data_IF_327359542849
#
_entry.id   IF_327359542849
#
_cell.length_a   1.000
_cell.length_b   1.000
_cell.length_c   1.000
_cell.angle_alpha   90.00
_cell.angle_beta   90.00
_cell.angle_gamma   90.00
#
_symmetry.space_group_name_H-M   'P 1'
#
loop_
_entity.id
_entity.type
_entity.pdbx_description
1 polymer ?
#
# COMPACT_ATOMS: atom_id res chain seq x y z
N UNK A 1 20.87 -28.01 -18.31
CA UNK A 1 19.85 -26.98 -18.29
C UNK A 1 18.31 -27.61 -17.44
N UNK A 2 18.29 -26.24 -16.74
CA UNK A 2 17.24 -26.49 -15.74
C UNK A 2 15.89 -26.79 -16.09
N UNK A 3 15.56 -28.14 -16.18
CA UNK A 3 13.97 -28.50 -16.63
C UNK A 3 13.01 -28.01 -16.30
N UNK A 4 12.55 -27.09 -14.95
CA UNK A 4 12.05 -26.39 -14.39
C UNK A 4 11.86 -25.60 -15.28
N UNK A 5 12.70 -24.65 -15.74
CA UNK A 5 12.84 -23.26 -16.57
C UNK A 5 12.42 -23.24 -17.93
N UNK A 6 12.40 -24.41 -18.71
CA UNK A 6 12.10 -25.23 -19.62
C UNK A 6 10.87 -25.15 -19.97
N UNK A 7 10.21 -25.73 -18.88
CA UNK A 7 8.92 -26.18 -18.65
C UNK A 7 7.91 -24.54 -18.91
N UNK A 8 8.43 -24.11 -18.03
CA UNK A 8 7.81 -22.62 -17.76
C UNK A 8 7.65 -21.65 -18.46
N UNK A 9 9.32 -21.46 -19.70
CA UNK A 9 8.87 -20.73 -21.08
C UNK A 9 7.86 -21.56 -21.85
N UNK A 10 8.22 -23.04 -21.78
CA UNK A 10 7.18 -23.30 -22.76
C UNK A 10 5.77 -23.36 -22.63
N UNK A 11 5.40 -23.34 -20.97
CA UNK A 11 3.91 -22.94 -20.77
C UNK A 11 3.64 -21.29 -21.12
N UNK A 12 4.84 -20.70 -20.95
CA UNK A 12 4.28 -18.95 -21.34
C UNK A 12 4.22 -18.79 -22.75
N UNK A 13 5.01 -19.74 -23.76
CA UNK A 13 4.71 -19.48 -25.14
C UNK A 13 3.39 -19.74 -25.75
N UNK A 14 2.67 -20.23 -24.58
CA UNK A 14 0.85 -21.07 -24.96
C UNK A 14 -0.05 -20.20 -24.48
N UNK A 15 0.45 -18.76 -23.75
CA UNK A 15 -0.32 -18.08 -22.98
C UNK A 15 -0.85 -17.36 -23.61
N UNK A 16 -2.46 -16.99 -23.95
CA UNK A 16 -2.78 -15.59 -24.72
C UNK A 16 -2.03 -14.59 -24.47
N UNK A 17 -1.83 -13.26 -24.86
CA UNK A 17 -1.09 -12.44 -25.06
C UNK A 17 -1.95 -11.24 -23.69
N UNK A 18 -3.52 -10.83 -23.80
CA UNK A 18 -3.90 -10.63 -22.60
C UNK A 18 -3.39 -11.27 -21.35
N UNK A 19 -3.59 -12.75 -21.31
CA UNK A 19 -2.97 -13.19 -20.24
C UNK A 19 -1.58 -13.35 -19.74
N UNK A 20 -0.77 -13.32 -20.42
CA UNK A 20 0.35 -13.23 -20.38
C UNK A 20 0.90 -12.03 -19.73
N UNK A 21 0.36 -10.90 -20.45
CA UNK A 21 0.25 -9.42 -19.51
C UNK A 21 0.19 -9.58 -18.18
N UNK A 22 -0.68 -10.23 -17.59
CA UNK A 22 -1.36 -10.03 -16.60
C UNK A 22 -0.57 -10.75 -15.38
N UNK A 23 0.37 -12.17 -16.07
CA UNK A 23 1.38 -13.32 -15.68
C UNK A 23 2.64 -12.32 -14.97
N UNK A 24 2.90 -11.59 -16.30
CA UNK A 24 4.36 -10.65 -16.24
C UNK A 24 4.29 -10.11 -15.16
N UNK A 25 2.66 -9.10 -14.79
CA UNK A 25 2.80 -7.69 -14.25
C UNK A 25 2.98 -8.35 -12.45
N UNK A 26 2.45 -9.72 -12.22
CA UNK A 26 2.24 -10.67 -10.96
C UNK A 26 3.18 -10.61 -10.64
N UNK A 27 4.04 -11.55 -11.48
CA UNK A 27 5.46 -11.79 -11.34
C UNK A 27 6.26 -10.37 -11.14
N UNK A 28 6.46 -9.42 -11.79
CA UNK A 28 6.86 -7.93 -11.23
C UNK A 28 6.27 -7.39 -9.94
N UNK A 29 4.90 -7.82 -9.08
CA UNK A 29 4.77 -7.72 -8.05
C UNK A 29 5.38 -8.73 -7.29
N UNK A 30 5.44 -9.97 -7.44
CA UNK A 30 6.56 -10.78 -6.14
C UNK A 30 7.58 -10.24 -6.12
N UNK A 31 8.55 -9.97 -7.32
CA UNK A 31 9.77 -9.01 -6.74
C UNK A 31 9.70 -7.99 -6.29
N UNK A 32 8.76 -7.51 -6.53
CA UNK A 32 8.93 -6.04 -5.60
C UNK A 32 8.18 -6.02 -4.35
N UNK A 33 7.32 -7.11 -4.13
CA UNK A 33 7.31 -7.50 -2.70
C UNK A 33 8.29 -8.39 -1.92
N UNK A 34 9.32 -8.99 -2.93
CA UNK A 34 10.75 -9.70 -2.02
C UNK A 34 11.36 -8.34 -1.29
N UNK A 35 11.48 -7.49 -2.14
CA UNK A 35 11.76 -5.96 -1.65
C UNK A 35 11.25 -5.02 -0.76
N UNK A 36 10.18 -4.89 -0.80
CA UNK A 36 8.96 -4.61 0.18
C UNK A 36 8.17 -5.60 0.99
N UNK A 37 9.14 -6.32 1.73
CA UNK A 37 8.47 -7.14 2.94
C UNK A 37 7.56 -5.87 3.74
N UNK A 38 6.38 -6.66 3.59
CA UNK A 38 5.84 -5.94 4.82
C UNK A 38 6.06 -6.25 6.23
N UNK A 39 6.49 -5.35 6.93
CA UNK A 39 7.31 -5.48 8.47
C UNK A 39 5.92 -6.03 9.34
N UNK A 40 6.54 -6.31 10.13
CA UNK A 40 5.40 -6.95 11.38
C UNK A 40 4.88 -5.82 11.59
N UNK A 41 5.67 -4.46 12.05
CA UNK A 41 5.07 -3.16 12.33
C UNK A 41 4.12 -2.82 11.36
N UNK A 42 4.47 -2.86 10.33
CA UNK A 42 3.46 -2.30 9.22
C UNK A 42 1.98 -2.97 9.51
N UNK A 43 2.12 -4.46 9.45
CA UNK A 43 0.60 -5.16 10.15
C UNK A 43 0.58 -4.91 10.86
N UNK A 44 0.68 -4.81 12.18
CA UNK A 44 0.83 -4.05 13.38
C UNK A 44 -0.28 -2.95 13.70
N UNK A 45 0.63 -2.23 12.83
CA UNK A 45 0.32 -0.26 12.44
C UNK A 45 -1.23 -0.73 11.45
N UNK A 46 -1.38 -1.33 10.42
CA UNK A 46 -2.81 -1.39 9.56
C UNK A 46 -3.59 -2.04 10.76
N UNK A 47 -3.41 -3.38 11.27
CA UNK A 47 -4.50 -3.88 12.12
C UNK A 47 -4.89 -3.13 14.00
N UNK A 48 -3.97 -2.21 14.08
CA UNK A 48 -4.57 -1.45 15.17
C UNK A 48 -4.85 -0.17 14.56
N UNK A 49 -5.10 0.48 13.41
CA UNK A 49 -6.14 1.40 12.80
C UNK A 49 -7.30 1.12 12.04
N UNK A 50 -7.00 -0.27 11.70
CA UNK A 50 -8.22 -0.68 10.94
C UNK A 50 -9.19 -1.58 12.60
N UNK A 51 -8.57 -1.79 13.65
CA UNK A 51 -9.52 -2.62 15.01
C UNK A 51 -10.89 -1.30 15.59
N UNK A 52 -10.12 -0.40 15.16
CA UNK A 52 -10.66 1.39 15.73
C UNK A 52 -11.86 1.62 14.45
N UNK A 53 -12.26 0.98 13.39
CA UNK A 53 -13.56 1.17 12.44
C UNK A 53 -14.81 1.09 13.69
N UNK A 54 -14.88 0.06 13.62
CA UNK A 54 -16.29 -0.27 14.64
C UNK A 54 -16.69 0.99 15.76
N UNK A 55 -15.90 1.55 16.12
CA UNK A 55 -15.89 3.02 17.22
C UNK A 55 -16.08 4.18 16.50
N UNK A 56 -15.67 4.37 15.49
CA UNK A 56 -16.20 5.88 14.30
C UNK A 56 -17.78 5.61 14.02
N UNK A 57 -18.70 6.56 13.92
CA UNK A 57 -20.05 6.67 13.61
C UNK A 57 -19.73 6.21 12.39
N UNK A 58 -20.72 6.16 11.40
CA UNK A 58 -20.84 6.03 10.00
C UNK A 58 -20.95 7.21 9.30
N UNK A 59 -19.47 7.65 8.30
CA UNK A 59 -19.85 8.60 8.11
C UNK A 59 -20.93 9.36 6.95
N UNK A 60 -21.95 10.30 7.41
CA UNK A 60 -22.77 10.15 7.16
C UNK A 60 -22.77 11.80 5.86
N UNK A 61 -22.56 11.08 4.54
CA UNK A 61 -22.38 12.01 3.74
C UNK A 61 -23.24 13.28 3.35
N UNK A 62 -22.65 14.29 3.32
CA UNK A 62 -24.02 15.30 2.70
C UNK A 62 -24.35 15.42 1.42
N UNK A 63 -25.72 16.04 0.80
CA UNK A 63 -26.15 16.21 -0.43
C UNK A 63 -24.98 17.03 -0.98
N UNK A 64 -24.33 16.09 -2.06
CA UNK A 64 -23.58 16.93 -2.95
C UNK A 64 -21.78 16.63 -2.50
N UNK A 65 -21.28 15.94 -1.83
CA UNK A 65 -19.88 15.66 -1.28
C UNK A 65 -19.10 14.51 -1.92
N UNK A 66 -20.44 13.87 -3.21
CA UNK A 66 -19.60 12.64 -3.79
C UNK A 66 -19.32 13.22 -4.92
N UNK A 67 -19.54 14.42 -5.48
CA UNK A 67 -19.43 15.51 -6.59
C UNK A 67 -17.85 15.78 -6.81
N UNK A 68 -17.28 15.61 -7.32
CA UNK A 68 -15.82 16.13 -7.83
C UNK A 68 -15.33 16.98 -6.15
N UNK A 69 -14.43 15.58 -5.95
CA UNK A 69 -13.49 16.24 -4.68
C UNK A 69 -12.94 17.34 -4.71
N UNK A 70 -13.50 18.01 -3.79
CA UNK A 70 -12.90 19.04 -3.47
C UNK A 70 -11.05 18.59 -2.97
N UNK A 71 -9.86 19.56 -3.74
CA UNK A 71 -8.43 19.56 -2.47
C UNK A 71 -8.67 19.61 -1.37
N UNK A 72 -8.58 18.81 -0.46
CA UNK A 72 -8.22 19.39 0.94
C UNK A 72 -7.08 19.51 1.44
N UNK A 73 -6.96 20.87 2.19
CA UNK A 73 -5.78 21.37 1.86
C UNK A 73 -5.12 20.89 3.57
N UNK A 74 -3.87 20.40 3.82
CA UNK A 74 -3.52 19.83 5.23
C UNK A 74 -3.29 20.92 5.72
N UNK A 75 -4.49 21.14 6.69
CA UNK A 75 -3.81 21.62 8.15
C UNK A 75 -3.40 21.18 9.15
N UNK A 76 -1.50 21.17 9.67
CA UNK A 76 -0.80 20.37 10.77
C UNK A 76 -1.79 21.34 11.93
N UNK A 77 -2.57 20.47 12.61
CA UNK A 77 -2.79 20.68 14.34
C UNK A 77 -1.76 20.69 14.94
N UNK A 78 -1.76 21.87 16.16
CA UNK A 78 -0.48 21.95 17.22
C UNK A 78 -0.14 20.43 17.53
N UNK A 79 -0.67 19.10 17.77
CA UNK A 79 -0.10 18.27 18.40
C UNK A 79 0.79 17.58 17.34
N UNK A 80 0.64 17.72 15.98
CA UNK A 80 2.00 16.92 14.60
C UNK A 80 2.98 18.11 15.19
N UNK A 81 3.31 19.32 15.49
CA UNK A 81 4.18 20.28 15.39
C UNK A 81 4.53 19.52 17.05
N UNK A 82 4.38 19.40 17.70
CA UNK A 82 5.46 18.74 18.88
C UNK A 82 5.76 17.23 18.50
N UNK A 83 5.42 16.58 18.05
CA UNK A 83 5.96 15.04 17.63
C UNK A 83 7.08 15.54 16.60
N UNK A 84 6.94 16.33 15.68
CA UNK A 84 8.00 17.02 14.53
C UNK A 84 9.00 17.76 15.30
N UNK A 85 9.37 18.34 16.34
CA UNK A 85 10.72 18.91 17.44
C UNK A 85 11.30 17.86 17.88
N UNK A 86 10.52 17.22 18.44
CA UNK A 86 11.14 16.06 19.24
C UNK A 86 11.83 14.60 18.37
N UNK A 87 11.84 14.46 16.94
CA UNK A 87 12.33 13.46 16.18
C UNK A 87 13.69 14.31 15.69
N UNK A 88 13.20 15.78 15.29
CA UNK A 88 14.94 16.53 14.81
C UNK A 88 15.61 16.80 15.85
N UNK A 89 15.09 16.57 17.23
CA UNK A 89 16.34 17.03 18.30
C UNK A 89 16.94 15.51 18.57
N UNK A 90 16.55 14.34 17.98
CA UNK A 90 17.12 13.16 18.28
C UNK A 90 18.72 13.02 17.36
N UNK A 91 18.21 13.47 16.08
CA UNK A 91 19.35 13.21 15.06
C UNK A 91 20.44 14.74 15.19
N UNK A 92 20.43 15.15 16.59
CA UNK A 92 21.62 16.43 16.36
C UNK A 92 22.34 15.89 18.13
N UNK A 93 22.34 14.41 18.23
CA UNK A 93 23.54 13.86 18.95
C UNK A 93 24.19 12.98 18.91
#
# INVERSE_FOLDING_TARGET
MNTIKSEIVQRLETIPDNKLREVLSFLNYLVWQTENSRTQEDTDWLESDLSSLDNYEPYEWQEGELLEGLPVKFIASASHLNNMKRSQNHFKK
#
